data_IF_392843017019
#
_entry.id   IF_392843017019
#
_cell.length_a   1.000
_cell.length_b   1.000
_cell.length_c   1.000
_cell.angle_alpha   90.00
_cell.angle_beta   90.00
_cell.angle_gamma   90.00
#
_symmetry.space_group_name_H-M   'P 1'
#
loop_
_entity.id
_entity.type
_entity.pdbx_description
1 polymer ?
#
# COMPACT_ATOMS: atom_id res chain seq x y z
N UNK A 1 -11.52 29.14 -57.76
CA UNK A 1 -10.68 28.33 -59.10
C UNK A 1 -9.72 27.83 -58.74
N UNK A 2 -9.16 26.62 -58.79
CA UNK A 2 -7.90 25.55 -58.85
C UNK A 2 -7.12 26.61 -57.58
N UNK A 3 -6.41 25.23 -56.98
CA UNK A 3 -5.49 24.10 -57.10
C UNK A 3 -4.12 24.44 -56.97
N UNK A 4 -2.84 24.55 -56.23
CA UNK A 4 -2.22 23.34 -56.72
C UNK A 4 -1.34 22.35 -55.67
N UNK A 5 -1.39 21.59 -55.33
CA UNK A 5 -0.82 20.76 -54.56
C UNK A 5 0.57 20.61 -54.18
N UNK A 6 1.39 20.53 -52.93
CA UNK A 6 2.58 20.41 -52.65
C UNK A 6 2.89 19.44 -51.46
N UNK A 7 2.94 18.05 -51.98
CA UNK A 7 2.97 16.98 -50.91
C UNK A 7 4.77 17.05 -50.13
N UNK A 8 4.84 16.77 -48.62
CA UNK A 8 5.68 16.45 -48.61
C UNK A 8 4.95 15.12 -47.51
N UNK A 9 5.10 13.89 -47.96
CA UNK A 9 5.08 12.94 -46.52
C UNK A 9 5.84 13.06 -45.25
N UNK A 10 5.40 13.76 -44.12
CA UNK A 10 5.90 13.04 -43.16
C UNK A 10 5.26 12.21 -42.78
N UNK A 11 5.57 10.69 -42.51
CA UNK A 11 4.67 9.54 -42.08
C UNK A 11 4.91 9.77 -40.47
N UNK A 12 4.98 9.62 -39.80
CA UNK A 12 4.79 9.54 -38.31
C UNK A 12 4.84 7.69 -38.29
N UNK A 13 5.64 7.29 -38.37
CA UNK A 13 6.06 5.78 -37.72
C UNK A 13 5.05 5.87 -36.08
N UNK A 14 3.77 4.66 -36.37
CA UNK A 14 3.72 4.08 -34.96
C UNK A 14 4.99 3.32 -34.42
N UNK A 15 5.26 3.22 -33.21
CA UNK A 15 5.59 2.82 -32.73
C UNK A 15 5.77 1.34 -32.44
N UNK A 16 5.98 0.64 -33.59
CA UNK A 16 6.62 -0.86 -33.53
C UNK A 16 7.64 -1.28 -33.21
N UNK A 17 7.30 -2.48 -31.83
CA UNK A 17 8.36 -3.39 -31.06
C UNK A 17 9.09 -2.00 -30.11
N UNK A 18 8.53 -1.81 -29.16
CA UNK A 18 9.48 -1.81 -27.83
C UNK A 18 10.41 -2.54 -27.91
N UNK A 19 11.62 -2.06 -27.71
CA UNK A 19 13.20 -2.57 -27.17
C UNK A 19 12.80 -2.78 -25.67
N UNK A 20 12.48 -3.69 -25.54
CA UNK A 20 12.59 -4.29 -23.99
C UNK A 20 13.95 -4.35 -23.40
N UNK A 21 14.03 -3.41 -22.55
CA UNK A 21 15.54 -3.22 -21.75
C UNK A 21 16.45 -4.43 -21.35
N UNK A 22 17.14 -4.80 -21.37
CA UNK A 22 17.42 -6.33 -20.84
C UNK A 22 17.73 -5.73 -19.55
N UNK A 23 16.61 -6.17 -18.63
CA UNK A 23 16.73 -6.30 -17.01
C UNK A 23 17.87 -6.90 -16.80
N UNK A 24 18.40 -6.29 -16.15
CA UNK A 24 19.75 -6.70 -14.98
C UNK A 24 18.97 -7.47 -13.94
N UNK A 25 18.71 -9.01 -13.66
CA UNK A 25 18.29 -9.55 -12.84
C UNK A 25 18.68 -9.30 -11.62
N UNK A 26 19.25 -8.23 -10.86
CA UNK A 26 20.20 -8.21 -9.54
C UNK A 26 19.42 -6.95 -8.86
N UNK A 27 18.55 -5.95 -9.41
CA UNK A 27 18.21 -4.82 -9.01
C UNK A 27 16.55 -5.02 -8.92
N UNK A 28 16.32 -4.83 -6.96
CA UNK A 28 14.92 -4.31 -6.72
C UNK A 28 14.35 -3.73 -8.05
N UNK A 29 13.25 -3.92 -8.93
CA UNK A 29 12.47 -3.20 -9.62
C UNK A 29 11.06 -3.66 -9.50
N UNK A 30 10.51 -3.27 -9.00
CA UNK A 30 9.17 -2.91 -9.01
C UNK A 30 8.69 -2.32 -10.68
N UNK A 31 9.45 -1.27 -11.23
CA UNK A 31 9.18 -0.72 -12.11
C UNK A 31 9.02 -2.05 -13.47
N UNK A 32 9.14 -3.37 -13.51
CA UNK A 32 8.74 -3.73 -14.80
C UNK A 32 7.94 -3.76 -15.47
N UNK A 33 7.27 -4.57 -16.41
CA UNK A 33 6.34 -4.50 -17.53
C UNK A 33 6.30 -6.18 -17.62
N UNK A 34 4.96 -6.02 -16.81
CA UNK A 34 4.20 -7.83 -17.03
C UNK A 34 2.82 -7.59 -17.68
N UNK A 35 2.50 -6.54 -18.07
CA UNK A 35 0.93 -6.10 -19.07
C UNK A 35 1.26 -6.00 -20.90
N UNK A 36 1.25 -6.91 -21.07
CA UNK A 36 1.90 -6.64 -22.63
C UNK A 36 0.44 -6.74 -23.73
N UNK A 37 -0.71 -6.01 -22.86
CA UNK A 37 -1.89 -5.91 -23.47
C UNK A 37 -2.04 -4.61 -24.68
N UNK A 38 -2.72 -4.96 -25.54
CA UNK A 38 -2.44 -3.70 -26.28
C UNK A 38 -3.69 -2.61 -26.37
N UNK A 39 -4.41 -2.74 -24.89
CA UNK A 39 -5.26 -1.72 -24.24
C UNK A 39 -5.03 -0.19 -24.60
N UNK A 40 -5.56 0.80 -24.62
CA UNK A 40 -5.23 2.27 -24.60
C UNK A 40 -4.38 2.52 -23.05
N UNK A 41 -3.30 3.09 -23.29
CA UNK A 41 -2.96 3.58 -21.54
C UNK A 41 -3.61 4.69 -21.43
N UNK A 42 -3.75 4.23 -19.98
CA UNK A 42 -4.28 5.78 -18.87
C UNK A 42 -3.93 7.30 -19.45
N UNK A 43 -2.06 7.28 -19.93
CA UNK A 43 -1.79 8.26 -20.07
C UNK A 43 -2.51 9.45 -21.55
N UNK A 44 -3.21 7.93 -22.58
CA UNK A 44 -3.82 8.94 -23.59
C UNK A 44 -5.39 8.91 -23.59
N UNK A 45 -5.97 8.36 -22.52
CA UNK A 45 -6.88 8.48 -21.83
C UNK A 45 -6.98 10.02 -21.08
N UNK A 46 -6.20 10.32 -20.40
CA UNK A 46 -5.89 11.74 -19.65
C UNK A 46 -5.62 12.84 -20.24
N UNK A 47 -4.48 12.29 -21.99
CA UNK A 47 -3.57 13.40 -22.74
C UNK A 47 -5.51 13.99 -23.20
N UNK A 48 -6.55 12.89 -23.99
CA UNK A 48 -7.52 13.11 -24.91
C UNK A 48 -8.34 14.18 -24.26
N UNK A 49 -8.72 13.81 -22.62
CA UNK A 49 -9.21 15.03 -21.63
C UNK A 49 -8.80 15.97 -21.51
N UNK A 50 -7.73 16.29 -21.53
CA UNK A 50 -6.47 17.53 -21.37
C UNK A 50 -7.28 18.69 -22.48
N UNK A 51 -6.65 17.63 -23.66
CA UNK A 51 -6.67 18.10 -25.07
C UNK A 51 -8.42 19.09 -25.45
N UNK A 52 -9.16 17.90 -24.96
CA UNK A 52 -10.58 18.46 -24.74
C UNK A 52 -11.02 19.35 -24.12
N UNK A 53 -10.74 19.89 -22.86
CA UNK A 53 -10.56 20.55 -21.76
C UNK A 53 -10.02 21.91 -22.36
N UNK A 54 -8.47 21.70 -23.22
CA UNK A 54 -7.65 22.89 -23.75
C UNK A 54 -9.00 23.30 -24.89
N UNK A 55 -9.13 22.36 -25.86
CA UNK A 55 -10.45 22.90 -26.81
C UNK A 55 -11.73 23.61 -26.17
N UNK A 56 -12.34 22.94 -25.17
CA UNK A 56 -13.50 24.31 -24.82
C UNK A 56 -13.27 25.07 -23.61
N UNK A 57 -11.81 25.26 -23.43
CA UNK A 57 -11.07 26.77 -23.13
C UNK A 57 -11.05 27.41 -24.21
N UNK A 58 -9.84 27.04 -25.48
CA UNK A 58 -9.73 27.21 -26.30
C UNK A 58 -11.09 28.11 -27.26
N UNK A 59 -12.25 27.34 -27.28
CA UNK A 59 -13.43 27.86 -27.89
C UNK A 59 -13.94 28.78 -27.05
N UNK A 60 -13.68 29.00 -25.87
CA UNK A 60 -13.88 30.41 -25.26
C UNK A 60 -13.06 31.51 -25.32
N UNK A 61 -11.46 31.32 -25.88
CA UNK A 61 -10.67 32.17 -25.62
C UNK A 61 -10.35 32.59 -27.32
N UNK A 62 -11.07 32.05 -28.27
CA UNK A 62 -11.21 32.34 -29.62
C UNK A 62 -11.98 33.43 -29.92
N UNK A 63 -13.00 33.74 -29.06
CA UNK A 63 -13.33 34.96 -28.93
C UNK A 63 -12.67 36.23 -28.68
N UNK A 64 -11.77 36.40 -28.13
CA UNK A 64 -10.62 37.45 -27.45
C UNK A 64 -9.54 37.17 -27.96
N UNK A 65 -8.53 36.67 -28.34
CA UNK A 65 -7.40 36.64 -29.10
C UNK A 65 -6.84 36.63 -30.53
N UNK A 66 -7.33 37.74 -30.95
CA UNK A 66 -7.68 38.46 -32.50
C UNK A 66 -6.22 39.42 -32.30
N UNK A 67 -5.88 39.55 -31.27
CA UNK A 67 -4.79 40.75 -30.78
C UNK A 67 -3.61 40.12 -30.01
N UNK A 68 -1.80 40.43 -30.47
CA UNK A 68 -1.09 40.40 -30.06
C UNK A 68 -0.52 38.61 -30.34
N UNK A 69 -0.42 38.47 -31.52
CA UNK A 69 1.25 37.51 -32.07
C UNK A 69 2.34 38.60 -31.83
N UNK A 70 3.61 37.56 -31.46
CA UNK A 70 4.65 37.60 -31.03
C UNK A 70 5.49 38.09 -29.55
N UNK A 71 6.18 36.84 -29.23
CA UNK A 71 7.44 36.39 -28.63
C UNK A 71 7.33 35.37 -27.60
N UNK A 72 8.36 34.43 -27.99
CA UNK A 72 8.53 33.06 -26.99
C UNK A 72 8.52 33.74 -26.21
N UNK A 73 7.78 33.11 -24.80
CA UNK A 73 8.28 32.63 -23.87
C UNK A 73 8.84 31.91 -22.76
N UNK A 74 10.19 31.47 -22.75
CA UNK A 74 10.38 30.49 -21.99
C UNK A 74 10.19 30.34 -20.96
N UNK A 75 9.62 28.98 -20.30
CA UNK A 75 9.16 28.63 -19.32
C UNK A 75 10.18 28.32 -18.18
N UNK A 76 10.36 29.70 -17.62
CA UNK A 76 10.95 29.62 -15.91
C UNK A 76 10.06 29.28 -15.47
N UNK A 77 9.47 28.75 -14.45
CA UNK A 77 9.13 28.21 -13.41
C UNK A 77 9.11 28.87 -12.25
N UNK A 78 9.13 30.33 -12.05
CA UNK A 78 9.09 31.09 -11.22
C UNK A 78 8.10 30.95 -10.36
N UNK A 79 7.84 29.93 -9.01
CA UNK A 79 7.28 29.95 -8.24
C UNK A 79 7.04 30.87 -7.70
N UNK A 80 6.01 32.11 -7.89
CA UNK A 80 5.51 33.37 -6.98
C UNK A 80 5.52 32.37 -5.63
N UNK A 81 5.69 32.39 -4.42
CA UNK A 81 4.99 31.97 -3.08
C UNK A 81 3.54 32.60 -3.25
N UNK A 82 2.65 31.34 -3.36
CA UNK A 82 1.46 31.68 -3.10
C UNK A 82 0.86 32.66 -2.03
N UNK A 83 0.17 33.38 -2.41
CA UNK A 83 -0.09 33.91 -0.66
C UNK A 83 -1.23 32.49 0.07
N UNK A 84 -0.92 32.77 1.21
CA UNK A 84 -1.58 31.72 2.21
C UNK A 84 -2.93 32.07 1.76
N UNK A 85 -3.63 30.56 1.80
CA UNK A 85 -5.19 30.35 1.15
C UNK A 85 -5.01 29.88 2.64
N UNK A 86 -6.78 29.63 3.42
CA UNK A 86 -7.06 29.55 4.99
C UNK A 86 -6.98 27.78 4.53
N UNK A 87 -6.16 27.31 3.70
CA UNK A 87 -6.08 25.56 3.30
C UNK A 87 -4.60 25.50 4.13
N UNK A 88 -3.84 26.80 3.24
CA UNK A 88 -2.25 26.66 3.66
C UNK A 88 -2.01 27.17 3.86
N UNK A 89 -1.69 27.62 5.40
CA UNK A 89 -1.02 28.36 5.99
C UNK A 89 0.15 27.99 6.69
N UNK A 90 0.80 27.23 6.64
CA UNK A 90 2.50 26.96 6.78
C UNK A 90 2.98 27.60 5.78
N UNK A 91 4.38 27.15 6.68
CA UNK A 91 5.69 27.56 5.90
C UNK A 91 6.03 26.88 4.73
N UNK A 92 6.38 26.66 3.44
CA UNK A 92 6.45 25.72 2.68
C UNK A 92 8.38 25.31 3.40
N UNK A 93 8.91 24.16 3.09
CA UNK A 93 9.96 23.54 3.74
C UNK A 93 10.90 23.34 1.74
N UNK A 94 12.09 23.71 1.87
CA UNK A 94 12.97 23.78 0.36
C UNK A 94 13.27 22.17 0.33
N UNK A 95 13.28 21.78 -0.64
CA UNK A 95 13.70 20.71 -1.37
C UNK A 95 15.16 20.21 -0.58
N UNK A 96 15.88 21.33 -0.84
CA UNK A 96 17.06 21.55 -0.55
C UNK A 96 17.89 21.07 1.18
N UNK A 97 16.42 20.92 2.22
CA UNK A 97 16.38 20.58 3.62
C UNK A 97 16.08 19.29 3.35
N UNK A 98 15.60 18.64 2.79
CA UNK A 98 14.94 17.23 3.01
C UNK A 98 15.65 16.05 2.97
N UNK A 99 17.64 16.20 2.42
CA UNK A 99 18.13 15.41 2.73
C UNK A 99 19.14 14.57 4.29
N UNK A 100 18.71 14.93 5.17
CA UNK A 100 18.78 14.25 6.79
C UNK A 100 17.97 13.57 7.14
N UNK A 101 18.57 13.01 7.94
CA UNK A 101 18.27 11.41 8.99
C UNK A 101 16.80 11.68 9.26
N UNK A 102 16.20 13.11 9.62
CA UNK A 102 15.19 13.31 10.08
C UNK A 102 14.23 13.97 9.23
N UNK A 103 12.86 13.82 8.85
CA UNK A 103 12.40 14.97 8.12
C UNK A 103 12.38 16.50 8.25
N UNK A 104 12.91 17.18 7.80
CA UNK A 104 12.58 18.57 7.08
C UNK A 104 11.06 18.93 7.49
N UNK A 105 10.86 19.56 8.51
CA UNK A 105 9.39 20.43 8.71
C UNK A 105 9.53 22.14 8.77
N UNK A 106 7.92 22.20 8.30
CA UNK A 106 7.69 23.70 8.56
C UNK A 106 7.73 24.07 10.11
N UNK A 107 8.35 25.45 10.08
CA UNK A 107 9.02 26.30 11.32
C UNK A 107 7.78 25.74 12.83
N UNK A 108 6.54 25.86 12.04
CA UNK A 108 5.19 26.06 12.70
C UNK A 108 5.34 25.06 13.27
N UNK A 109 5.32 23.87 13.20
CA UNK A 109 5.45 21.94 13.24
C UNK A 109 6.17 21.66 14.22
N UNK A 110 6.10 20.26 15.05
CA UNK A 110 7.02 19.63 15.80
C UNK A 110 6.40 17.87 15.22
N UNK A 111 7.59 17.18 15.28
CA UNK A 111 7.03 15.65 15.31
C UNK A 111 7.70 14.87 16.18
N UNK A 112 7.08 13.89 16.64
CA UNK A 112 7.68 12.64 17.33
C UNK A 112 7.34 11.29 16.53
N UNK A 113 8.79 10.42 17.30
CA UNK A 113 8.76 9.44 17.15
C UNK A 113 8.23 8.30 17.48
N UNK A 114 6.87 7.29 17.32
CA UNK A 114 6.20 7.02 18.06
C UNK A 114 5.96 5.39 17.63
N UNK A 115 6.22 4.83 16.73
CA UNK A 115 6.26 3.29 16.62
C UNK A 115 7.64 2.71 15.60
N UNK A 116 8.94 3.41 15.88
CA UNK A 116 10.48 2.77 15.24
C UNK A 116 10.01 1.05 15.05
N UNK A 117 10.75 0.74 13.83
CA UNK A 117 11.02 -0.60 13.48
C UNK A 117 11.97 -1.72 14.82
N UNK A 118 11.27 -2.58 15.06
CA UNK A 118 12.32 -3.50 16.21
C UNK A 118 11.90 -3.05 17.38
N UNK A 119 11.43 -1.85 17.41
CA UNK A 119 10.60 -1.76 19.25
C UNK A 119 9.16 -2.92 19.47
N UNK A 120 9.24 -2.78 20.80
CA UNK A 120 8.45 -4.39 21.23
C UNK A 120 6.98 -3.76 21.19
N UNK A 121 6.15 -4.84 20.27
CA UNK A 121 4.92 -4.22 20.49
C UNK A 121 3.94 -3.95 22.09
N UNK A 122 4.88 -4.59 22.79
CA UNK A 122 4.40 -4.24 24.45
C UNK A 122 5.00 -4.08 25.42
N UNK A 123 4.94 -3.73 26.27
CA UNK A 123 5.99 -3.62 26.97
C UNK A 123 6.20 -4.75 28.02
N UNK A 124 7.76 -5.66 28.21
CA UNK A 124 8.34 -6.43 28.59
C UNK A 124 8.76 -7.22 27.46
N UNK A 125 8.23 -6.83 26.21
CA UNK A 125 8.02 -7.62 24.60
C UNK A 125 10.25 -7.31 24.35
N UNK A 126 10.77 -7.77 23.32
CA UNK A 126 11.97 -8.11 23.23
C UNK A 126 12.68 -6.80 22.74
N UNK A 127 13.73 -6.08 23.97
CA UNK A 127 14.71 -5.25 23.49
C UNK A 127 15.14 -5.29 21.84
N UNK A 128 15.20 -4.47 20.84
CA UNK A 128 15.59 -3.98 20.34
C UNK A 128 16.74 -4.67 19.85
N UNK A 129 17.44 -5.54 18.94
CA UNK A 129 18.94 -5.82 18.64
C UNK A 129 18.63 -5.72 17.57
N UNK A 130 19.72 -6.04 16.35
CA UNK A 130 19.98 -5.83 14.82
C UNK A 130 21.38 -6.73 14.79
N UNK A 131 21.62 -7.70 13.80
CA UNK A 131 19.85 -8.60 13.05
C UNK A 131 19.09 -8.72 14.31
N UNK A 132 17.52 -8.28 14.44
CA UNK A 132 16.88 -9.76 15.48
C UNK A 132 16.95 -11.14 14.82
N UNK A 133 16.54 -11.59 16.30
CA UNK A 133 16.15 -13.21 16.05
C UNK A 133 15.02 -13.47 15.23
N UNK A 134 14.43 -14.32 14.89
CA UNK A 134 13.03 -14.87 14.11
C UNK A 134 12.62 -14.86 15.15
N UNK A 135 12.49 -15.03 16.39
CA UNK A 135 11.44 -15.11 17.51
C UNK A 135 11.43 -13.52 17.77
N UNK A 136 12.07 -12.75 18.14
CA UNK A 136 12.01 -11.54 18.59
C UNK A 136 11.02 -10.84 17.53
N UNK A 137 11.65 -10.54 16.18
CA UNK A 137 11.02 -9.62 15.18
C UNK A 137 9.71 -10.15 15.49
N UNK A 138 8.70 -11.28 15.53
CA UNK A 138 8.00 -12.07 15.78
C UNK A 138 6.77 -11.12 16.83
N UNK A 139 7.30 -10.48 17.43
CA UNK A 139 7.08 -9.75 18.82
C UNK A 139 7.38 -8.37 18.45
N UNK A 140 8.01 -7.84 17.75
CA UNK A 140 8.41 -6.49 17.82
C UNK A 140 7.79 -5.98 16.43
N UNK A 141 7.71 -4.41 16.61
CA UNK A 141 7.56 -3.66 15.20
C UNK A 141 7.92 -4.24 13.72
N UNK A 142 6.96 -4.51 12.66
CA UNK A 142 7.51 -4.63 11.38
C UNK A 142 8.60 -3.73 10.74
N UNK A 143 9.35 -3.73 9.46
CA UNK A 143 9.85 -2.75 9.20
C UNK A 143 9.24 -1.98 7.20
N UNK A 144 9.74 -1.15 7.41
CA UNK A 144 8.69 -0.53 5.81
C UNK A 144 7.67 -0.05 6.10
N UNK A 145 7.84 0.56 7.01
CA UNK A 145 6.29 1.46 7.41
C UNK A 145 5.72 1.88 6.08
N UNK A 146 4.26 1.27 6.05
CA UNK A 146 3.39 2.01 4.80
C UNK A 146 2.12 2.38 5.42
N UNK A 147 1.15 1.47 4.46
CA UNK A 147 -0.96 1.98 5.20
C UNK A 147 -0.89 1.61 6.17
N UNK A 148 -1.75 2.54 6.57
CA UNK A 148 -1.82 2.90 8.43
C UNK A 148 -3.48 3.63 8.67
N UNK A 149 -4.37 3.22 9.24
CA UNK A 149 -5.36 3.30 10.09
C UNK A 149 -5.49 3.31 11.22
N UNK A 150 -5.78 4.94 11.96
CA UNK A 150 -6.39 4.94 13.68
C UNK A 150 -7.71 4.79 13.56
N UNK A 151 -8.03 4.02 14.29
CA UNK A 151 -9.14 3.42 15.10
C UNK A 151 -9.39 3.94 16.48
N UNK A 152 -10.10 5.36 16.48
CA UNK A 152 -10.13 5.87 17.81
C UNK A 152 -11.15 4.93 18.74
N UNK A 153 -10.47 4.99 20.15
CA UNK A 153 -11.40 4.35 21.10
C UNK A 153 -12.08 5.47 21.78
N UNK A 154 -13.53 4.95 22.09
CA UNK A 154 -14.05 6.21 23.08
C UNK A 154 -13.57 6.02 24.56
N UNK A 155 -13.00 6.93 24.84
CA UNK A 155 -13.01 7.17 26.74
C UNK A 155 -14.48 7.61 27.04
N UNK A 156 -14.70 6.54 28.44
CA UNK A 156 -15.92 6.91 28.88
C UNK A 156 -16.46 8.48 29.28
N UNK A 157 -17.46 9.10 28.63
CA UNK A 157 -17.62 10.93 28.51
C UNK A 157 -17.12 11.62 27.75
N UNK A 158 -16.86 10.83 26.84
CA UNK A 158 -16.12 11.80 25.44
C UNK A 158 -17.40 11.78 24.27
N UNK A 159 -17.76 12.94 23.82
CA UNK A 159 -18.23 13.39 22.57
C UNK A 159 -17.76 13.00 21.35
N UNK A 160 -18.61 11.72 21.14
CA UNK A 160 -18.41 11.22 19.09
C UNK A 160 -17.42 11.58 18.58
N UNK A 161 -16.26 10.36 18.90
CA UNK A 161 -15.63 10.39 17.61
C UNK A 161 -16.11 8.58 16.47
N UNK A 162 -16.20 8.79 15.45
CA UNK A 162 -17.02 7.90 15.04
C UNK A 162 -16.70 6.52 14.91
N UNK A 163 -17.40 5.39 15.18
CA UNK A 163 -17.65 4.22 14.65
C UNK A 163 -19.33 3.83 15.31
N UNK A 164 -19.79 3.33 14.11
CA UNK A 164 -21.66 3.14 14.50
C UNK A 164 -21.29 1.98 14.24
N UNK A 165 -21.64 1.16 15.73
CA UNK A 165 -23.02 1.16 16.57
C UNK A 165 -23.55 1.07 17.50
N UNK A 166 -24.10 2.16 18.15
CA UNK A 166 -25.52 1.61 19.20
C UNK A 166 -26.58 2.59 18.69
N UNK A 167 -27.34 2.33 17.62
CA UNK A 167 -28.65 2.50 17.26
C UNK A 167 -29.53 2.04 17.76
N UNK A 168 -29.86 1.85 19.15
CA UNK A 168 -31.20 1.85 19.36
C UNK A 168 -31.35 2.91 20.91
N UNK A 169 -32.60 3.33 20.32
CA UNK A 169 -33.29 4.65 21.43
C UNK A 169 -32.87 5.69 21.45
N UNK A 170 -33.36 7.02 21.18
CA UNK A 170 -33.98 8.13 21.75
C UNK A 170 -33.07 9.42 21.70
N UNK A 171 -33.99 10.40 21.24
CA UNK A 171 -33.84 12.18 21.40
C UNK A 171 -33.27 12.63 22.48
N UNK A 172 -33.38 13.80 21.91
CA UNK A 172 -33.36 15.32 23.22
C UNK A 172 -31.41 15.79 23.28
N UNK A 173 -31.89 16.52 22.32
CA UNK A 173 -31.23 17.94 22.69
C UNK A 173 -30.47 18.57 23.77
N UNK A 174 -29.56 19.09 23.66
CA UNK A 174 -29.01 20.16 24.89
C UNK A 174 -28.31 19.65 25.78
N UNK A 175 -27.08 19.58 25.91
CA UNK A 175 -26.35 20.37 27.09
C UNK A 175 -24.52 19.85 26.72
N UNK A 176 -23.78 21.14 26.49
CA UNK A 176 -22.49 21.15 26.01
C UNK A 176 -21.62 20.63 27.44
N UNK A 177 -20.82 19.40 27.11
CA UNK A 177 -19.87 19.28 28.73
C UNK A 177 -19.16 18.99 28.08
N UNK A 178 -18.22 20.09 28.42
CA UNK A 178 -16.79 19.99 28.22
C UNK A 178 -16.01 19.21 28.23
N UNK A 179 -15.07 18.55 27.40
CA UNK A 179 -13.81 17.95 26.59
C UNK A 179 -14.06 18.34 25.25
N UNK A 180 -12.44 19.06 24.59
CA UNK A 180 -12.70 19.45 23.54
C UNK A 180 -12.67 17.98 22.74
N UNK A 181 -12.92 18.62 21.06
CA UNK A 181 -13.87 17.61 19.98
C UNK A 181 -11.87 16.55 19.36
N UNK A 182 -11.30 16.26 20.51
CA UNK A 182 -9.93 15.66 19.75
C UNK A 182 -9.71 14.43 20.59
N UNK A 183 -9.84 13.19 19.74
CA UNK A 183 -9.03 11.68 20.14
C UNK A 183 -7.96 11.59 20.82
N UNK A 184 -8.26 11.15 21.92
CA UNK A 184 -7.14 10.49 23.06
C UNK A 184 -6.78 9.22 22.99
N UNK A 185 -7.51 8.63 22.70
CA UNK A 185 -7.09 7.39 22.41
C UNK A 185 -8.12 6.18 21.48
N UNK A 186 -6.78 5.17 20.73
CA UNK A 186 -7.11 4.18 20.00
C UNK A 186 -6.12 3.29 19.64
N UNK A 187 -6.85 2.32 18.59
CA UNK A 187 -5.75 1.50 17.65
C UNK A 187 -5.22 1.88 16.53
N UNK A 188 -3.77 2.00 16.41
CA UNK A 188 -3.19 1.90 15.19
C UNK A 188 -3.03 1.01 14.47
N UNK A 189 -3.74 0.38 13.17
CA UNK A 189 -2.80 -0.39 12.58
C UNK A 189 -1.81 -0.01 11.36
N UNK A 190 -0.58 -0.69 11.00
CA UNK A 190 0.36 0.07 10.48
C UNK A 190 0.60 -1.54 10.02
N UNK A 191 0.91 -1.13 8.43
CA UNK A 191 1.62 -2.43 7.28
C UNK A 191 3.41 -1.96 7.17
N UNK A 192 3.46 -3.07 7.17
CA UNK A 192 5.39 -3.48 7.12
C UNK A 192 5.87 -3.74 5.11
N UNK A 193 5.62 -2.98 4.53
CA UNK A 193 6.01 -3.30 3.44
C UNK A 193 7.34 -4.17 2.71
N UNK A 194 7.83 -3.23 3.16
CA UNK A 194 9.82 -4.03 2.69
C UNK A 194 10.61 -3.57 3.68
N UNK A 195 11.88 -4.30 3.47
CA UNK A 195 12.70 -4.75 4.00
C UNK A 195 13.60 -5.90 3.93
N UNK A 196 14.56 -5.40 2.60
CA UNK A 196 15.75 -6.35 2.17
C UNK A 196 16.75 -7.58 2.82
N UNK A 197 17.26 -8.03 2.50
CA UNK A 197 18.30 -8.48 3.28
C UNK A 197 19.46 -7.99 4.39
N UNK A 198 19.78 -6.49 3.32
CA UNK A 198 20.61 -6.34 3.83
C UNK A 198 20.38 -5.34 5.32
N UNK A 199 19.10 -4.46 5.22
CA UNK A 199 18.00 -4.10 6.52
C UNK A 199 17.79 -5.12 7.34
N UNK A 200 17.87 -6.44 7.36
CA UNK A 200 16.67 -6.81 8.23
C UNK A 200 17.85 -8.04 8.72
N UNK A 201 18.60 -8.76 7.98
CA UNK A 201 19.68 -9.40 8.76
C UNK A 201 21.17 -9.20 8.09
N UNK A 202 21.66 -7.81 8.20
CA UNK A 202 22.68 -7.55 7.94
C UNK A 202 23.62 -8.08 6.69
N UNK A 203 23.36 -8.61 6.12
CA UNK A 203 23.87 -9.55 5.11
C UNK A 203 23.43 -9.78 3.72
N UNK A 204 23.88 -10.18 2.74
CA UNK A 204 23.38 -10.20 0.83
C UNK A 204 22.32 -11.19 0.75
N UNK A 205 21.93 -12.22 1.33
CA UNK A 205 21.12 -13.10 1.30
C UNK A 205 21.03 -14.30 2.60
N UNK A 206 19.58 -14.85 2.89
CA UNK A 206 19.75 -15.84 4.49
C UNK A 206 20.58 -17.14 3.79
N UNK A 207 21.13 -17.52 5.24
CA UNK A 207 21.58 -18.25 5.16
C UNK A 207 21.39 -19.76 5.61
N UNK A 208 20.22 -20.07 6.46
CA UNK A 208 19.27 -20.54 7.15
C UNK A 208 17.55 -20.00 7.34
N UNK A 209 16.71 -21.38 7.25
CA UNK A 209 15.55 -20.82 7.64
C UNK A 209 15.22 -19.89 8.85
N UNK A 210 15.99 -19.75 9.82
CA UNK A 210 15.61 -18.75 10.85
C UNK A 210 16.02 -17.41 10.31
N UNK A 211 17.24 -16.92 9.46
CA UNK A 211 17.10 -15.94 8.35
C UNK A 211 16.04 -15.30 7.89
N UNK A 212 15.03 -16.32 6.85
CA UNK A 212 14.15 -16.01 6.86
C UNK A 212 12.82 -16.06 6.89
N UNK A 213 12.67 -16.58 8.37
CA UNK A 213 11.91 -16.62 9.33
C UNK A 213 12.17 -15.30 10.12
N UNK A 214 13.11 -14.69 10.35
CA UNK A 214 13.37 -13.14 10.53
C UNK A 214 12.78 -12.30 9.94
N UNK A 215 13.56 -12.36 8.44
CA UNK A 215 13.11 -11.62 7.31
C UNK A 215 11.07 -11.62 7.62
N UNK A 216 10.69 -12.73 7.05
CA UNK A 216 9.12 -12.68 7.04
C UNK A 216 8.22 -12.36 8.46
N UNK A 217 9.28 -12.34 9.76
CA UNK A 217 8.18 -12.02 10.72
C UNK A 217 8.47 -10.08 10.62
N UNK A 218 9.47 -10.03 9.98
CA UNK A 218 9.71 -8.47 9.82
C UNK A 218 8.49 -7.98 8.85
N UNK A 219 7.76 -8.51 7.82
CA UNK A 219 6.86 -7.84 7.27
C UNK A 219 5.30 -8.38 7.69
N UNK A 220 4.22 -7.91 7.14
CA UNK A 220 2.98 -7.55 7.51
C UNK A 220 2.50 -6.57 8.08
N UNK A 221 1.86 -6.45 9.23
CA UNK A 221 0.86 -5.77 10.02
C UNK A 221 1.43 -6.06 11.37
N UNK A 222 1.29 -4.55 11.99
CA UNK A 222 1.68 -4.62 13.40
C UNK A 222 -0.09 -3.65 13.69
N UNK A 223 -0.78 -4.10 15.33
CA UNK A 223 -1.77 -3.57 16.06
C UNK A 223 -1.14 -2.57 17.05
N UNK A 224 -1.43 -1.56 17.02
CA UNK A 224 -0.80 -0.78 18.34
C UNK A 224 -1.88 -0.13 19.25
N UNK A 225 -2.09 -0.31 20.35
CA UNK A 225 -3.03 0.81 21.08
C UNK A 225 -2.10 2.34 21.54
N UNK A 226 -2.54 2.86 21.38
CA UNK A 226 -1.68 4.43 21.16
C UNK A 226 -2.79 5.48 22.47
N UNK A 227 -2.22 6.04 23.03
CA UNK A 227 -2.80 7.18 24.08
C UNK A 227 -1.83 8.51 23.53
N UNK A 228 -2.89 9.38 24.07
CA UNK A 228 -2.11 10.73 23.58
C UNK A 228 -2.23 11.17 25.25
N UNK A 229 -0.84 11.75 25.83
CA UNK A 229 -0.36 12.20 26.87
C UNK A 229 -0.28 13.34 26.62
N UNK A 230 -0.25 14.72 27.93
CA UNK A 230 -0.32 15.97 27.87
C UNK A 230 1.27 16.60 27.97
N UNK A 231 1.70 17.49 27.00
CA UNK A 231 2.76 18.00 26.71
C UNK A 231 2.67 19.48 26.80
N UNK A 232 3.10 20.28 27.02
CA UNK A 232 3.40 21.85 27.21
C UNK A 232 3.37 22.15 25.67
N UNK A 233 2.28 23.09 25.40
CA UNK A 233 1.67 23.40 24.10
C UNK A 233 1.52 22.32 23.35
N UNK A 234 1.15 21.26 23.22
CA UNK A 234 0.95 20.33 22.35
C UNK A 234 0.53 18.43 23.22
N UNK A 235 0.19 17.68 22.45
CA UNK A 235 -0.18 16.54 23.42
C UNK A 235 0.55 14.80 22.27
N UNK A 236 1.29 14.11 23.59
CA UNK A 236 1.84 13.71 22.68
C UNK A 236 1.47 12.04 22.34
N UNK A 237 1.59 11.21 21.05
CA UNK A 237 1.21 9.91 21.07
C UNK A 237 2.17 8.98 21.56
N UNK A 238 1.93 8.20 22.23
CA UNK A 238 2.51 6.86 23.17
C UNK A 238 1.97 5.47 22.77
N UNK A 239 2.46 4.62 22.68
CA UNK A 239 2.18 3.06 22.74
C UNK A 239 1.42 2.75 24.36
N UNK A 240 0.87 2.13 24.25
CA UNK A 240 0.46 1.79 25.86
C UNK A 240 0.28 -0.11 26.04
N UNK A 241 0.24 -0.59 27.21
CA UNK A 241 0.25 -2.04 26.69
C UNK A 241 -1.43 -2.14 26.66
N UNK A 242 -1.40 -2.91 25.91
CA UNK A 242 -2.64 -3.94 25.20
C UNK A 242 -2.56 -4.67 24.74
N UNK A 243 -3.99 -5.47 25.30
CA UNK A 243 -4.46 -7.43 24.71
C UNK A 243 -4.31 -6.80 23.50
N UNK A 244 -4.69 -5.95 22.70
CA UNK A 244 -5.19 -5.57 21.39
C UNK A 244 -3.82 -5.77 20.61
N UNK A 245 -2.39 -5.73 21.16
CA UNK A 245 -1.34 -5.21 20.47
C UNK A 245 -1.15 -6.91 19.88
N UNK A 246 -0.72 -6.86 18.73
CA UNK A 246 -0.92 -8.09 17.57
C UNK A 246 0.32 -7.69 16.13
N UNK A 247 1.01 -8.81 15.89
CA UNK A 247 1.74 -8.63 14.94
C UNK A 247 0.97 -9.49 13.45
N UNK A 248 0.46 -9.45 12.63
CA UNK A 248 0.15 -10.22 11.59
C UNK A 248 1.08 -10.43 10.61
N UNK A 249 1.88 -11.43 10.68
CA UNK A 249 3.44 -11.40 9.74
C UNK A 249 2.88 -12.46 8.39
N UNK A 250 3.84 -13.04 7.85
CA UNK A 250 4.17 -13.87 6.72
C UNK A 250 3.29 -15.35 6.77
N UNK A 251 3.72 -16.03 8.44
CA UNK A 251 3.42 -16.93 8.98
C UNK A 251 2.60 -17.05 9.98
N UNK A 252 1.86 -16.06 9.98
CA UNK A 252 0.22 -16.17 10.69
C UNK A 252 -0.72 -16.90 9.75
N UNK A 253 -1.59 -17.87 10.46
CA UNK A 253 -2.32 -18.03 10.51
C UNK A 253 -3.63 -17.30 9.25
N UNK A 254 -4.37 -17.80 8.27
CA UNK A 254 -5.54 -17.01 7.56
C UNK A 254 -6.26 -17.73 6.81
N UNK A 255 -7.51 -17.09 6.59
CA UNK A 255 -8.46 -17.89 6.10
C UNK A 255 -8.98 -17.08 4.48
N UNK A 256 -9.48 -17.84 3.84
CA UNK A 256 -10.21 -17.02 2.19
C UNK A 256 -11.98 -17.36 2.84
N UNK A 257 -12.00 -15.53 1.82
CA UNK A 257 -13.44 -15.68 1.89
C UNK A 257 -13.92 -15.02 0.34
N UNK A 258 -14.90 -15.51 0.02
CA UNK A 258 -15.44 -15.04 -1.29
C UNK A 258 -15.67 -16.11 -2.70
N UNK A 259 -15.40 -16.01 -4.04
CA UNK A 259 -16.02 -16.66 -4.54
C UNK A 259 -14.93 -17.80 -4.84
N UNK A 260 -13.48 -17.31 -4.44
CA UNK A 260 -12.25 -18.35 -4.82
C UNK A 260 -12.16 -19.14 -3.39
N UNK A 261 -12.69 -18.93 -2.32
CA UNK A 261 -12.52 -19.59 -0.91
C UNK A 261 -12.72 -21.38 -1.14
N UNK A 262 -11.64 -22.26 -1.22
CA UNK A 262 -12.12 -23.74 -1.39
C UNK A 262 -11.72 -24.03 -2.69
N UNK A 263 -11.41 -23.11 -3.67
CA UNK A 263 -10.92 -23.48 -5.03
C UNK A 263 -9.49 -24.80 -5.17
N UNK A 264 -9.37 -25.26 -5.82
CA UNK A 264 -8.48 -26.43 -6.33
C UNK A 264 -6.96 -25.25 -6.20
N UNK A 265 -6.97 -24.54 -7.21
CA UNK A 265 -5.83 -23.61 -7.05
C UNK A 265 -5.02 -22.59 -5.74
N UNK A 266 -5.83 -22.84 -5.02
CA UNK A 266 -5.72 -21.99 -3.44
C UNK A 266 -5.25 -23.77 -2.47
N UNK A 267 -5.53 -24.51 -3.07
CA UNK A 267 -4.61 -25.85 -2.38
C UNK A 267 -3.33 -26.12 -3.09
N UNK A 268 -2.53 -27.02 -2.24
CA UNK A 268 -1.29 -27.28 -2.20
C UNK A 268 -1.17 -28.70 -1.39
N UNK A 269 -0.33 -29.30 -2.99
CA UNK A 269 -0.31 -30.84 -2.91
C UNK A 269 0.45 -31.08 -1.06
N UNK A 270 0.60 -30.60 0.06
CA UNK A 270 1.60 -30.51 0.89
C UNK A 270 0.01 -30.75 2.05
N UNK A 271 -0.90 -29.88 1.41
CA UNK A 271 -2.04 -29.78 2.45
C UNK A 271 -2.06 -28.82 3.70
N UNK A 272 -0.98 -27.65 3.45
CA UNK A 272 -0.87 -26.74 5.02
C UNK A 272 -2.08 -25.60 4.89
N UNK A 273 -2.48 -25.60 5.91
CA UNK A 273 -2.71 -24.36 6.18
C UNK A 273 -2.52 -22.91 5.18
N UNK A 274 -3.31 -21.82 5.16
CA UNK A 274 -2.67 -20.86 4.48
C UNK A 274 -2.02 -20.16 5.33
N UNK A 275 -0.99 -19.29 5.03
CA UNK A 275 -0.31 -18.24 5.97
C UNK A 275 0.06 -17.58 5.45
N UNK A 276 -0.64 -16.12 6.06
CA UNK A 276 0.38 -14.75 5.73
C UNK A 276 -0.39 -14.09 4.91
N UNK A 277 0.54 -12.75 4.96
CA UNK A 277 0.57 -11.72 4.41
C UNK A 277 1.82 -10.87 4.04
N UNK A 278 1.98 -10.58 2.93
CA UNK A 278 2.90 -10.01 2.69
C UNK A 278 3.41 -9.07 1.93
N UNK A 279 4.31 -7.84 1.77
CA UNK A 279 4.07 -6.80 0.79
C UNK A 279 3.57 -6.21 1.00
N UNK A 280 3.05 -5.70 2.30
CA UNK A 280 1.65 -5.13 2.60
C UNK A 280 1.52 -3.75 2.59
N UNK A 281 1.21 -2.89 1.50
CA UNK A 281 1.70 -1.73 1.03
C UNK A 281 0.45 -0.67 1.68
N UNK A 282 -0.33 -0.22 0.87
CA UNK A 282 -1.13 0.80 1.44
C UNK A 282 -2.64 0.34 2.49
N UNK A 283 -3.72 0.53 2.63
CA UNK A 283 -4.51 0.03 3.47
C UNK A 283 -5.81 0.79 2.81
N UNK A 284 -7.13 0.28 3.53
CA UNK A 284 -8.45 0.47 3.86
C UNK A 284 -9.07 0.77 5.16
N UNK A 285 -10.17 1.20 4.98
CA UNK A 285 -10.88 0.51 6.61
C UNK A 285 -12.11 0.25 5.84
N UNK A 286 -12.92 -0.37 6.47
CA UNK A 286 -14.33 -1.01 6.59
C UNK A 286 -15.14 0.06 7.73
N UNK A 287 -16.57 0.47 7.01
CA UNK A 287 -17.68 0.95 7.95
C UNK A 287 -17.98 0.51 9.15
N UNK A 288 -17.74 -0.97 9.18
CA UNK A 288 -17.74 -2.27 10.34
C UNK A 288 -16.59 -1.81 11.28
N UNK A 289 -15.19 -1.45 10.98
CA UNK A 289 -14.42 -1.12 12.29
C UNK A 289 -13.42 -2.31 12.00
N UNK A 290 -12.95 -2.77 10.35
CA UNK A 290 -12.04 -3.55 10.24
C UNK A 290 -10.74 -2.71 9.26
N UNK A 291 -10.05 -3.21 9.34
CA UNK A 291 -8.63 -2.57 8.41
C UNK A 291 -8.58 -3.78 7.64
N UNK A 292 -8.05 -2.84 6.08
CA UNK A 292 -8.04 -3.74 4.74
C UNK A 292 -6.20 -3.42 4.38
N UNK A 293 -5.68 -4.36 4.59
CA UNK A 293 -4.31 -4.48 4.25
C UNK A 293 -4.18 -4.97 2.60
N UNK A 294 -3.18 -4.41 1.80
CA UNK A 294 -2.99 -4.65 0.57
C UNK A 294 -1.84 -5.63 0.44
N UNK A 295 -1.54 -6.81 -0.16
CA UNK A 295 -0.51 -7.62 -0.84
C UNK A 295 -0.40 -7.11 -2.34
N UNK A 296 0.85 -6.17 -2.54
CA UNK A 296 0.64 -5.72 -4.00
C UNK A 296 2.47 -6.48 -4.66
N UNK A 297 3.38 -6.17 -4.21
CA UNK A 297 4.26 -7.10 -5.15
C UNK A 297 5.05 -8.35 -4.37
N UNK A 298 3.67 -8.56 -4.02
CA UNK A 298 3.99 -10.66 -3.35
C UNK A 298 4.64 -11.65 -4.43
N UNK A 299 5.23 -11.48 -5.51
CA UNK A 299 5.15 -12.11 -6.59
C UNK A 299 7.04 -12.04 -6.32
N UNK A 300 7.44 -10.63 -5.59
CA UNK A 300 9.01 -10.73 -5.69
C UNK A 300 9.34 -11.53 -4.43
N UNK A 301 8.57 -11.89 -3.62
CA UNK A 301 9.02 -12.78 -2.38
C UNK A 301 9.54 -14.57 -3.00
N UNK A 302 8.94 -14.81 -4.18
CA UNK A 302 8.85 -16.32 -4.60
C UNK A 302 10.26 -16.34 -5.45
N UNK A 303 10.52 -17.48 -5.70
CA UNK A 303 11.97 -17.86 -6.82
C UNK A 303 11.96 -19.26 -6.77
N UNK A 304 12.93 -19.93 -7.65
CA UNK A 304 13.21 -21.33 -7.41
C UNK A 304 14.93 -21.03 -7.84
N UNK A 305 15.63 -22.55 -7.29
CA UNK A 305 17.05 -22.43 -7.97
C UNK A 305 16.93 -23.46 -9.17
N UNK A 306 15.80 -24.15 -8.90
CA UNK A 306 16.13 -25.12 -10.12
C UNK A 306 15.82 -24.37 -11.48
N UNK A 307 17.22 -24.63 -11.93
CA UNK A 307 16.87 -24.47 -13.62
C UNK A 307 15.64 -24.51 -14.78
N UNK A 308 15.03 -25.93 -14.59
CA UNK A 308 14.25 -26.71 -15.52
C UNK A 308 12.92 -25.77 -15.07
N UNK A 309 12.89 -24.85 -14.03
CA UNK A 309 11.45 -24.32 -13.91
C UNK A 309 11.16 -23.59 -14.90
N UNK A 310 10.15 -23.46 -15.54
CA UNK A 310 9.79 -22.59 -16.59
C UNK A 310 7.98 -21.70 -16.03
N UNK A 311 8.59 -20.63 -15.97
CA UNK A 311 7.16 -19.71 -15.83
C UNK A 311 5.69 -20.23 -16.62
N UNK A 312 4.90 -20.73 -16.07
CA UNK A 312 3.00 -20.32 -16.79
C UNK A 312 2.79 -19.16 -17.23
N UNK A 313 1.67 -19.09 -17.87
CA UNK A 313 1.24 -17.75 -18.88
C UNK A 313 0.97 -16.72 -17.46
N UNK A 314 0.40 -17.47 -16.74
CA UNK A 314 -0.38 -17.05 -15.44
C UNK A 314 0.46 -16.29 -14.17
N UNK A 315 1.66 -17.13 -14.20
CA UNK A 315 2.94 -16.92 -12.94
C UNK A 315 3.80 -15.49 -14.01
N UNK A 316 3.90 -15.35 -15.48
CA UNK A 316 4.56 -14.60 -16.68
C UNK A 316 3.42 -13.10 -16.31
N UNK A 317 2.22 -13.36 -15.86
CA UNK A 317 1.57 -12.12 -16.21
C UNK A 317 1.64 -11.25 -14.70
N UNK A 318 1.42 -12.11 -13.69
CA UNK A 318 1.61 -11.65 -12.52
C UNK A 318 3.40 -11.30 -12.25
N UNK A 319 4.48 -11.48 -13.43
CA UNK A 319 5.77 -10.84 -12.93
C UNK A 319 6.96 -11.56 -12.20
N UNK A 320 6.28 -13.10 -11.76
CA UNK A 320 7.42 -14.18 -11.38
C UNK A 320 8.09 -14.25 -11.87
N UNK A 321 9.66 -14.52 -11.41
CA UNK A 321 10.83 -14.86 -11.56
C UNK A 321 11.81 -15.61 -10.98
N UNK A 322 12.65 -16.47 -11.42
CA UNK A 322 13.13 -17.31 -10.82
C UNK A 322 13.85 -16.47 -9.55
N UNK A 323 14.18 -15.36 -9.47
CA UNK A 323 15.27 -14.53 -8.37
C UNK A 323 14.23 -14.11 -7.72
N UNK A 324 13.15 -13.73 -8.00
CA UNK A 324 12.36 -12.92 -7.44
C UNK A 324 12.77 -11.62 -7.42
N UNK A 325 12.87 -10.60 -6.26
CA UNK A 325 13.55 -9.53 -5.35
C UNK A 325 14.65 -9.90 -4.59
N UNK A 326 15.21 -11.39 -4.79
CA UNK A 326 16.45 -11.39 -4.27
C UNK A 326 16.25 -11.65 -2.88
N UNK A 327 15.19 -11.44 -2.18
CA UNK A 327 14.98 -12.14 -0.83
C UNK A 327 15.40 -13.63 -0.45
N UNK A 328 15.35 -14.55 -1.62
CA UNK A 328 16.26 -15.78 -1.31
C UNK A 328 15.12 -16.39 -0.72
N UNK A 329 14.24 -16.33 0.15
CA UNK A 329 13.33 -17.46 0.70
C UNK A 329 13.07 -18.28 0.81
N UNK A 330 13.04 -18.81 -0.74
CA UNK A 330 12.31 -20.29 -1.72
C UNK A 330 14.24 -21.66 -0.89
N UNK A 331 15.35 -20.44 -0.70
CA UNK A 331 16.35 -21.39 -0.85
C UNK A 331 15.80 -22.49 0.66
N UNK A 332 15.57 -21.78 1.87
CA UNK A 332 15.18 -22.43 3.24
C UNK A 332 14.05 -22.55 3.23
N UNK A 333 13.17 -22.38 2.71
CA UNK A 333 11.10 -21.93 2.94
C UNK A 333 11.07 -22.81 1.73
N UNK A 334 10.20 -23.82 1.20
CA UNK A 334 10.22 -24.59 0.20
C UNK A 334 8.54 -24.24 -0.63
N UNK A 335 7.98 -23.11 1.02
CA UNK A 335 6.58 -22.43 0.29
C UNK A 335 7.13 -21.38 -0.75
N UNK A 336 8.03 -20.94 -0.55
CA UNK A 336 8.34 -19.65 -1.27
C UNK A 336 9.21 -20.32 -2.87
N UNK A 337 9.24 -22.08 -2.94
CA UNK A 337 9.87 -22.30 -3.92
C UNK A 337 9.15 -22.60 -4.70
N UNK A 338 8.84 -21.99 -6.32
CA UNK A 338 8.11 -22.24 -7.31
C UNK A 338 8.23 -23.03 -8.29
N UNK A 339 9.33 -24.19 -7.97
CA UNK A 339 9.47 -25.41 -8.70
C UNK A 339 9.00 -26.20 -7.47
N UNK A 340 8.94 -25.98 -6.39
CA UNK A 340 8.48 -27.37 -5.32
C UNK A 340 6.99 -27.73 -5.56
N UNK A 341 6.75 -29.10 -5.74
CA UNK A 341 5.43 -29.97 -6.11
C UNK A 341 4.78 -29.98 -5.05
N UNK A 342 4.86 -29.94 -4.10
CA UNK A 342 4.25 -29.99 -2.61
C UNK A 342 3.28 -28.19 -2.14
N UNK A 343 4.07 -27.51 -2.33
CA UNK A 343 4.19 -26.20 -2.48
C UNK A 343 3.47 -25.69 -3.67
N UNK A 344 3.30 -26.29 -4.85
CA UNK A 344 2.21 -25.93 -5.74
C UNK A 344 1.49 -24.99 -5.50
N UNK A 345 0.87 -23.56 -5.66
CA UNK A 345 -0.27 -22.93 -5.77
C UNK A 345 -0.19 -22.13 -4.63
N UNK A 346 0.83 -22.15 -3.99
CA UNK A 346 1.58 -21.53 -2.78
C UNK A 346 1.20 -20.14 -3.38
N UNK A 347 1.77 -19.39 -4.63
CA UNK A 347 1.75 -18.56 -4.85
C UNK A 347 0.30 -17.54 -4.75
N UNK A 348 -0.36 -18.75 -5.75
CA UNK A 348 -1.95 -18.41 -5.52
C UNK A 348 -2.50 -17.62 -3.83
N UNK A 349 -2.06 -18.47 -3.64
CA UNK A 349 -2.76 -17.41 -1.79
C UNK A 349 -2.32 -16.25 -1.01
N UNK A 350 -1.51 -15.29 -2.05
CA UNK A 350 -1.07 -14.34 -2.03
C UNK A 350 -1.74 -13.43 -3.09
N UNK A 351 -1.66 -11.60 -2.77
CA UNK A 351 -1.95 -10.88 -3.86
C UNK A 351 -3.53 -10.31 -3.37
N UNK A 352 -4.15 -10.51 -2.06
CA UNK A 352 -5.73 -10.27 -2.14
C UNK A 352 -5.29 -9.02 -1.22
N UNK A 353 -6.52 -8.54 -0.82
CA UNK A 353 -6.96 -7.63 -0.01
C UNK A 353 -7.06 -8.73 1.57
N UNK A 354 -6.52 -8.27 2.48
CA UNK A 354 -6.74 -8.93 3.82
C UNK A 354 -7.36 -8.12 5.13
N UNK A 355 -8.40 -8.75 5.09
CA UNK A 355 -9.38 -8.03 6.38
C UNK A 355 -8.80 -8.61 7.87
N UNK A 356 -8.54 -7.60 8.70
CA UNK A 356 -7.89 -7.72 10.23
C UNK A 356 -8.87 -7.22 11.16
N UNK A 357 -9.71 -7.35 11.98
CA UNK A 357 -10.21 -7.00 12.94
C UNK A 357 -9.30 -6.26 13.74
N UNK A 358 -9.26 -5.20 14.36
CA UNK A 358 -8.30 -4.39 15.20
C UNK A 358 -8.53 -4.75 16.43
N UNK A 359 -9.79 -5.02 16.61
CA UNK A 359 -9.95 -5.15 18.55
C UNK A 359 -10.44 -6.60 18.45
N UNK A 360 -9.86 -7.57 17.80
CA UNK A 360 -10.49 -8.82 18.13
C UNK A 360 -8.95 -9.53 17.86
N UNK A 361 -7.68 -9.54 18.96
CA UNK A 361 -6.14 -10.15 18.59
C UNK A 361 -6.62 -11.32 18.13
N UNK A 362 -7.41 -12.06 18.38
CA UNK A 362 -7.72 -13.67 18.47
C UNK A 362 -8.59 -14.03 16.79
N UNK A 363 -9.11 -13.06 16.12
CA UNK A 363 -10.23 -13.21 15.16
C UNK A 363 -8.42 -13.46 14.09
N UNK A 364 -8.98 -14.65 13.33
CA UNK A 364 -7.89 -14.82 12.04
C UNK A 364 -8.02 -13.83 10.83
N UNK A 365 -7.26 -13.39 10.13
CA UNK A 365 -7.26 -12.25 9.22
C UNK A 365 -7.68 -12.99 7.74
N UNK A 366 -8.36 -12.54 7.02
CA UNK A 366 -8.90 -13.44 6.09
C UNK A 366 -9.05 -12.59 4.96
N UNK A 367 -8.54 -13.25 3.86
CA UNK A 367 -8.54 -12.81 1.98
C UNK A 367 -9.72 -12.90 1.65
N UNK A 368 -9.58 -11.27 1.12
CA UNK A 368 -11.64 -11.41 0.59
C UNK A 368 -11.04 -11.45 -0.77
N UNK A 369 -11.41 -12.30 -1.09
CA UNK A 369 -11.61 -13.10 -2.83
C UNK A 369 -11.96 -12.26 -3.75
N UNK A 370 -13.42 -11.56 -3.63
CA UNK A 370 -14.07 -11.08 -3.93
C UNK A 370 -13.69 -9.95 -4.98
N UNK A 371 -12.73 -9.13 -3.95
CA UNK A 371 -11.49 -7.70 -4.88
C UNK A 371 -11.19 -8.27 -5.61
N UNK A 372 -10.31 -9.56 -6.07
CA UNK A 372 -9.84 -10.02 -6.77
C UNK A 372 -8.43 -10.21 -6.52
N UNK A 373 -7.42 -10.69 -7.75
CA UNK A 373 -6.14 -11.14 -6.70
C UNK A 373 -5.27 -10.48 -8.08
N UNK A 374 -4.57 -9.38 -7.61
CA UNK A 374 -3.80 -8.31 -8.52
C UNK A 374 -1.97 -8.17 -7.32
N UNK A 375 -1.67 -6.69 -7.39
CA UNK A 375 -0.39 -6.48 -6.92
C UNK A 375 -1.29 -4.82 -6.13
N UNK A 376 -2.15 -5.22 -4.63
CA UNK A 376 -2.98 -4.32 -4.39
C UNK A 376 -2.25 -3.19 -4.25
N UNK A 377 -2.41 -1.54 -4.09
CA UNK A 377 -1.93 -0.64 -3.50
C UNK A 377 -2.64 -0.25 -2.38
N UNK A 378 -4.06 -0.24 -2.19
CA UNK A 378 -4.66 0.13 -1.62
C UNK A 378 -5.94 0.18 -1.33
N UNK A 379 -6.73 0.02 -0.54
CA UNK A 379 -8.75 -0.21 -0.98
C UNK A 379 -9.58 1.01 -0.02
N UNK A 380 -9.69 1.50 -1.20
CA UNK A 380 -10.72 2.83 -1.01
C UNK A 380 -11.94 2.45 -0.53
N UNK A 381 -12.25 2.68 0.44
CA UNK A 381 -13.69 2.06 0.83
C UNK A 381 -14.83 2.93 0.40
N UNK A 382 -16.07 3.46 0.29
CA UNK A 382 -17.36 4.20 0.03
C UNK A 382 -18.05 3.49 0.35
N UNK A 383 -19.44 4.07 0.69
CA UNK A 383 -21.00 3.46 0.79
C UNK A 383 -21.53 4.44 -0.04
N UNK A 384 -21.99 3.80 -1.12
CA UNK A 384 -22.76 3.91 -2.45
C UNK A 384 -24.82 4.79 -1.48
N UNK A 385 -25.30 5.29 -2.34
CA UNK A 385 -27.16 6.11 -1.62
C UNK A 385 -27.38 4.69 -1.46
N UNK A 386 -27.39 3.25 -1.96
CA UNK A 386 -27.94 2.39 -1.78
C UNK A 386 -27.78 1.86 -0.82
N UNK A 387 -26.70 2.08 0.58
CA UNK A 387 -25.87 1.32 1.39
C UNK A 387 -24.98 0.37 0.92
N UNK A 388 -24.45 0.03 -0.43
CA UNK A 388 -23.68 -1.11 -0.69
C UNK A 388 -22.30 -0.19 -0.88
N UNK A 389 -21.74 -1.88 -0.53
CA UNK A 389 -20.03 -1.16 -0.13
C UNK A 389 -18.98 -1.33 -1.38
N UNK A 390 -18.79 -0.39 -1.65
CA UNK A 390 -17.89 0.11 -3.06
C UNK A 390 -16.16 -0.03 -2.77
N UNK A 391 -15.47 -0.91 -2.86
CA UNK A 391 -14.14 -0.89 -3.05
C UNK A 391 -13.26 0.00 -4.34
N UNK A 392 -12.09 1.08 -4.00
CA UNK A 392 -12.00 1.25 -5.45
C UNK A 392 -10.58 0.75 -5.28
N UNK A 393 -9.80 -0.26 -5.97
CA UNK A 393 -8.07 -0.78 -5.80
C UNK A 393 -7.52 -0.67 -6.89
N UNK A 394 -6.29 -0.28 -7.16
CA UNK A 394 -5.15 0.05 -8.12
C UNK A 394 -4.01 -1.50 -8.21
N UNK A 395 -3.99 -1.49 -9.39
CA UNK A 395 -3.07 -2.52 -9.68
C UNK A 395 -1.54 -2.01 -9.70
N UNK A 396 -0.78 -1.82 -8.65
CA UNK A 396 0.84 -1.04 -9.16
C UNK A 396 1.80 -2.01 -10.03
N UNK A 397 1.41 -1.89 -10.94
CA UNK A 397 2.04 -2.28 -12.15
C UNK A 397 2.27 -1.26 -13.57
N UNK A 398 2.84 -0.99 -13.92
CA UNK A 398 3.14 -0.08 -15.35
C UNK A 398 2.15 -0.77 -16.87
N UNK A 399 1.08 -0.24 -17.02
CA UNK A 399 0.24 -0.64 -17.46
C UNK A 399 -1.19 -1.16 -17.33
N UNK A 400 -0.94 -2.02 -15.79
CA UNK A 400 -1.52 -2.72 -15.64
C UNK A 400 -3.05 -1.50 -14.74
N UNK A 401 -4.24 -1.98 -14.23
CA UNK A 401 -5.51 -1.20 -14.08
C UNK A 401 -6.20 -0.60 -12.68
N UNK A 402 -7.13 0.09 -12.96
CA UNK A 402 -7.86 0.22 -11.71
C UNK A 402 -9.32 -0.43 -11.67
N UNK A 403 -9.50 -0.82 -10.37
CA UNK A 403 -11.11 -1.83 -10.06
C UNK A 403 -11.41 -1.50 -9.04
N UNK A 404 -12.54 -1.67 -9.71
CA UNK A 404 -13.92 -1.59 -8.74
C UNK A 404 -15.11 -2.65 -8.25
N UNK A 405 -15.01 -2.89 -6.59
CA UNK A 405 -15.73 -3.55 -6.18
C UNK A 405 -16.65 -2.85 -5.77
N UNK A 406 -18.28 -3.61 -5.76
CA UNK A 406 -19.39 -3.31 -5.27
C UNK A 406 -19.94 -4.42 -4.71
N UNK A 407 -20.90 -4.26 -3.40
CA UNK A 407 -21.25 -5.59 -2.79
C UNK A 407 -22.71 -5.96 -3.06
N UNK A 408 -22.81 -6.84 -3.08
CA UNK A 408 -24.64 -7.69 -3.83
C UNK A 408 -25.19 -6.64 -2.98
#
# INVERSE_FOLDING_TARGET
MKCLAGSVLGRFRHPTAREIPTVNDNAFTDDMISNNSANQAFADILQARVERRQVLKGGLAVAATSALAGTGIPFAANARPGLPSPQINFTPVAIADGGGPVPAIAPEYQFDIILPWGDPLEPGGPSYSWPPTAADQAQQLGIGHDGMWFFPVRDAGAARAGWNEAIERNPWRGRALAFGPVNSHGVLCLNHEFGGNGHVLGKAAPQSLDDVRASQHAHGVSVVELRRFPRAGSGQWQPVSSKLARRVHVNTPVTFSGPAAGHALLQTGNGNVPLGTVNNCSNGYTPWGTYLTCEENFHGYFGTEDASWVRTDAQARYGFSSGGFGYGWHRFDRRFDLADADYRNEEHRFGWVVEIDPFDPTHTPVKRTALGRLKHEGATVHVDDHGRVVVYTGDDERFEYIYKFVSA
#
